data_IF_238024092547
#
_entry.id   IF_238024092547
#
_cell.length_a   1.000
_cell.length_b   1.000
_cell.length_c   1.000
_cell.angle_alpha   90.00
_cell.angle_beta   90.00
_cell.angle_gamma   90.00
#
_symmetry.space_group_name_H-M   'P 1'
#
loop_
_entity.id
_entity.type
_entity.pdbx_description
1 polymer ?
#
# COMPACT_ATOMS: atom_id res chain seq x y z
N UNK A 1 -78.57 8.24 -30.72
CA UNK A 1 -76.36 8.73 -31.14
C UNK A 1 -75.95 8.78 -29.48
N UNK A 2 -74.61 8.13 -29.47
CA UNK A 2 -74.09 8.41 -28.60
C UNK A 2 -73.76 7.38 -27.16
N UNK A 3 -73.25 6.91 -26.38
CA UNK A 3 -73.05 6.77 -25.77
C UNK A 3 -71.50 6.91 -25.15
N UNK A 4 -71.63 7.67 -24.52
CA UNK A 4 -70.02 8.07 -23.35
C UNK A 4 -69.83 6.95 -22.71
N UNK A 5 -69.16 6.28 -23.12
CA UNK A 5 -68.20 5.26 -22.28
C UNK A 5 -67.50 6.13 -21.10
N UNK A 6 -67.66 6.53 -19.70
CA UNK A 6 -67.01 7.00 -19.14
C UNK A 6 -65.59 5.66 -18.52
N UNK A 7 -64.21 6.02 -19.33
CA UNK A 7 -63.44 5.33 -19.30
C UNK A 7 -62.50 6.00 -17.89
N UNK A 8 -63.29 5.09 -17.00
CA UNK A 8 -61.85 6.00 -15.24
C UNK A 8 -60.94 5.04 -15.77
N UNK A 9 -60.23 5.90 -15.85
CA UNK A 9 -58.64 5.35 -15.98
C UNK A 9 -58.09 5.06 -14.54
N UNK A 10 -58.17 3.81 -14.17
CA UNK A 10 -57.67 3.57 -12.94
C UNK A 10 -56.20 3.38 -13.24
N UNK A 11 -55.64 4.20 -12.02
CA UNK A 11 -54.47 4.86 -11.58
C UNK A 11 -54.09 3.42 -10.90
N UNK A 12 -53.20 2.76 -11.33
CA UNK A 12 -52.45 1.31 -10.60
C UNK A 12 -52.35 1.47 -9.33
N UNK A 13 -52.55 0.17 -8.47
CA UNK A 13 -52.25 0.84 -6.86
C UNK A 13 -50.97 1.07 -6.42
N UNK A 14 -50.37 2.06 -6.04
CA UNK A 14 -49.19 2.25 -5.58
C UNK A 14 -48.36 1.08 -4.89
N UNK A 15 -49.07 0.24 -4.75
CA UNK A 15 -47.90 -0.96 -4.01
C UNK A 15 -47.35 -2.09 -5.06
N UNK A 16 -47.93 -1.98 -6.23
CA UNK A 16 -46.90 -2.22 -7.38
C UNK A 16 -45.49 -1.29 -7.45
N UNK A 17 -45.04 -0.35 -7.35
CA UNK A 17 -43.99 0.25 -7.78
C UNK A 17 -42.91 -0.10 -6.86
N UNK A 18 -42.82 -0.96 -5.93
CA UNK A 18 -41.63 -1.47 -4.68
C UNK A 18 -41.51 -2.70 -5.68
N UNK A 19 -42.04 -3.38 -6.60
CA UNK A 19 -42.07 -4.48 -7.10
C UNK A 19 -41.85 -4.51 -8.30
N UNK A 20 -41.66 -3.22 -8.91
CA UNK A 20 -41.44 -2.88 -10.69
C UNK A 20 -39.71 -2.57 -10.52
N UNK A 21 -39.66 -1.87 -9.05
CA UNK A 21 -37.95 -1.68 -9.35
C UNK A 21 -37.01 -2.75 -8.49
N UNK A 22 -37.62 -3.79 -8.46
CA UNK A 22 -36.48 -4.94 -7.79
C UNK A 22 -36.02 -5.71 -8.94
N UNK A 23 -36.45 -5.96 -10.54
CA UNK A 23 -36.03 -6.49 -11.72
C UNK A 23 -34.79 -5.42 -12.32
N UNK A 24 -34.87 -4.37 -12.27
CA UNK A 24 -33.84 -3.37 -12.03
C UNK A 24 -32.69 -3.44 -11.11
N UNK A 25 -31.31 -4.27 -11.50
CA UNK A 25 -29.97 -3.70 -10.32
C UNK A 25 -29.29 -2.36 -11.20
N UNK A 26 -30.57 -1.50 -10.20
CA UNK A 26 -29.80 0.12 -10.62
C UNK A 26 -29.06 0.56 -9.96
N UNK A 27 -28.46 -0.44 -8.81
CA UNK A 27 -27.02 0.13 -7.94
C UNK A 27 -26.34 -1.11 -7.90
N UNK A 28 -25.22 -0.31 -8.38
CA UNK A 28 -23.82 -0.87 -8.44
C UNK A 28 -23.79 -1.93 -7.46
N UNK A 29 -23.01 -3.06 -7.25
CA UNK A 29 -22.44 -3.72 -5.88
C UNK A 29 -21.39 -2.79 -5.32
N UNK A 30 -21.67 -2.68 -4.14
CA UNK A 30 -20.89 -1.92 -3.46
C UNK A 30 -19.80 -2.37 -3.27
N UNK A 31 -18.68 -2.61 -4.31
CA UNK A 31 -16.94 -2.74 -3.91
C UNK A 31 -16.56 -1.98 -2.79
N UNK A 32 -16.15 -2.91 -1.82
CA UNK A 32 -15.57 -3.12 -0.81
C UNK A 32 -13.57 -2.52 -0.98
N UNK A 33 -13.74 -1.36 -1.40
CA UNK A 33 -12.47 -0.82 -1.76
C UNK A 33 -11.09 -0.46 -0.59
N UNK A 34 -11.48 -0.79 0.58
CA UNK A 34 -11.27 -0.84 2.08
C UNK A 34 -10.74 -1.98 2.22
N UNK A 35 -11.18 -3.37 1.53
CA UNK A 35 -10.75 -4.60 1.61
C UNK A 35 -10.05 -5.16 0.85
N UNK A 36 -9.84 -4.26 -0.48
CA UNK A 36 -8.78 -4.01 -1.53
C UNK A 36 -7.47 -3.66 -0.62
N UNK A 37 -7.89 -2.18 -0.20
CA UNK A 37 -6.53 -1.34 0.32
C UNK A 37 -5.90 -2.16 1.22
N UNK A 38 -6.15 -2.92 1.89
CA UNK A 38 -6.23 -3.91 3.16
C UNK A 38 -5.29 -5.14 2.54
N UNK A 39 -5.59 -5.77 1.83
CA UNK A 39 -5.06 -6.45 1.20
C UNK A 39 -3.29 -6.14 0.54
N UNK A 40 -3.59 -5.07 0.11
CA UNK A 40 -2.15 -4.40 -0.67
C UNK A 40 -1.48 -4.32 0.05
N UNK A 41 -1.92 -3.48 1.37
CA UNK A 41 -1.27 -2.98 2.74
C UNK A 41 -0.97 -4.39 3.74
N UNK A 42 -1.60 -5.25 3.48
CA UNK A 42 -0.98 -6.50 4.44
C UNK A 42 0.24 -6.99 3.44
N UNK A 43 0.13 -7.50 2.29
CA UNK A 43 1.30 -7.84 1.03
C UNK A 43 2.14 -7.14 1.03
N UNK A 44 1.91 -5.70 1.36
CA UNK A 44 3.29 -4.70 1.92
C UNK A 44 4.27 -5.44 2.88
N UNK A 45 3.26 -5.62 3.86
CA UNK A 45 4.44 -5.58 5.06
C UNK A 45 4.73 -7.72 4.93
N UNK A 46 4.16 -8.05 4.74
CA UNK A 46 4.67 -9.72 4.01
C UNK A 46 5.73 -9.47 3.21
N UNK A 47 5.87 -8.67 2.08
CA UNK A 47 7.47 -8.29 1.28
C UNK A 47 7.93 -7.51 2.18
N UNK A 48 7.70 -7.08 2.58
CA UNK A 48 8.96 -6.24 4.05
C UNK A 48 9.93 -7.49 4.65
N UNK A 49 8.70 -8.24 5.20
CA UNK A 49 9.51 -9.66 6.19
C UNK A 49 9.74 -10.46 5.48
N UNK A 50 9.90 -10.66 4.14
CA UNK A 50 10.37 -11.45 3.66
C UNK A 50 12.19 -10.75 2.14
N UNK A 51 12.06 -9.60 2.93
CA UNK A 51 13.33 -9.01 2.53
C UNK A 51 13.80 -9.12 3.85
N UNK A 52 13.62 -8.44 4.70
CA UNK A 52 14.29 -8.97 6.63
C UNK A 52 15.26 -10.20 6.37
N UNK A 53 14.02 -11.53 6.12
CA UNK A 53 14.86 -12.96 5.92
C UNK A 53 15.77 -13.22 4.64
N UNK A 54 15.71 -12.46 3.63
CA UNK A 54 16.98 -12.53 2.78
C UNK A 54 18.15 -11.83 2.83
N UNK A 55 17.88 -10.77 3.99
CA UNK A 55 19.00 -9.95 4.44
C UNK A 55 20.05 -11.21 5.40
N UNK A 56 18.74 -11.77 6.34
CA UNK A 56 19.58 -12.51 7.23
C UNK A 56 20.11 -13.74 7.05
N UNK A 57 19.28 -14.43 5.66
CA UNK A 57 19.44 -15.79 5.54
C UNK A 57 20.31 -15.56 3.91
N UNK A 58 21.72 -15.87 3.71
CA UNK A 58 22.24 -15.77 2.21
C UNK A 58 21.69 -16.72 1.49
N UNK A 59 22.00 -17.83 2.31
CA UNK A 59 21.82 -19.18 1.36
C UNK A 59 19.85 -19.46 0.65
N UNK A 60 19.25 -18.58 1.26
CA UNK A 60 17.82 -18.67 0.96
C UNK A 60 17.19 -17.85 0.21
N UNK A 61 18.28 -16.85 -0.42
CA UNK A 61 18.01 -15.64 -0.85
C UNK A 61 17.23 -15.35 -2.49
N UNK A 62 17.56 -16.98 -2.81
CA UNK A 62 16.94 -16.80 -4.40
C UNK A 62 15.64 -18.00 -4.23
N UNK A 63 15.31 -18.16 -3.44
CA UNK A 63 14.05 -18.91 -2.93
C UNK A 63 12.94 -17.80 -2.71
N UNK A 64 13.86 -17.26 -1.33
CA UNK A 64 12.41 -15.82 -0.81
C UNK A 64 12.50 -14.72 -1.25
N UNK A 65 13.70 -14.40 -2.84
CA UNK A 65 12.73 -13.75 -3.79
C UNK A 65 12.12 -14.20 -4.93
N UNK A 66 11.99 -15.24 -4.96
CA UNK A 66 10.51 -16.12 -5.90
C UNK A 66 9.12 -15.47 -4.75
N UNK A 67 9.23 -16.27 -3.51
CA UNK A 67 8.10 -15.65 -2.84
C UNK A 67 7.91 -14.03 -3.01
N UNK A 68 9.24 -12.97 -2.89
CA UNK A 68 8.89 -11.57 -3.07
C UNK A 68 8.47 -11.12 -4.25
N UNK A 69 8.66 -11.78 -5.60
CA UNK A 69 8.19 -11.69 -6.62
C UNK A 69 6.68 -11.81 -6.80
N UNK A 70 6.19 -13.29 -6.22
CA UNK A 70 5.05 -13.09 -6.08
C UNK A 70 3.93 -12.37 -5.17
N UNK A 71 4.76 -11.87 -4.14
CA UNK A 71 3.86 -10.53 -3.72
C UNK A 71 4.32 -9.44 -4.29
N UNK A 72 5.27 -8.78 -5.11
CA UNK A 72 5.08 -8.08 -6.01
C UNK A 72 3.99 -8.18 -7.14
N UNK A 73 4.08 -9.34 -7.75
CA UNK A 73 2.86 -9.23 -8.81
C UNK A 73 1.52 -9.14 -8.08
N UNK A 74 1.39 -10.21 -6.94
CA UNK A 74 -0.19 -9.72 -6.07
C UNK A 74 -0.57 -7.99 -6.18
N UNK A 75 0.81 -7.64 -5.72
CA UNK A 75 0.64 -5.98 -5.43
C UNK A 75 0.06 -5.55 -6.78
N UNK A 76 0.92 -5.65 -7.91
CA UNK A 76 0.26 -5.21 -8.94
C UNK A 76 -1.49 -5.57 -9.20
N UNK A 77 -1.31 -6.41 -9.28
CA UNK A 77 -2.53 -7.22 -9.74
C UNK A 77 -3.84 -6.60 -8.76
N UNK A 78 -3.80 -6.28 -7.46
CA UNK A 78 -4.63 -5.46 -6.84
C UNK A 78 -4.44 -3.80 -7.02
N UNK A 79 -3.40 -3.30 -7.18
CA UNK A 79 -3.63 -1.90 -7.55
C UNK A 79 -4.09 -1.74 -8.99
N UNK A 80 -3.92 -2.62 -9.96
CA UNK A 80 -4.69 -2.68 -11.17
C UNK A 80 -6.54 -2.89 -10.70
N UNK A 81 -6.94 -3.78 -9.86
CA UNK A 81 -7.72 -4.14 -9.91
C UNK A 81 -8.90 -2.98 -9.26
N UNK A 82 -8.16 -2.09 -8.02
CA UNK A 82 -8.28 -1.03 -7.80
C UNK A 82 -8.58 0.08 -8.57
N UNK A 83 -7.23 0.48 -9.31
CA UNK A 83 -7.49 1.67 -10.41
C UNK A 83 -8.95 1.48 -11.52
N UNK A 84 -9.17 0.04 -11.59
CA UNK A 84 -10.18 -0.12 -12.50
C UNK A 84 -11.86 -0.07 -12.30
N UNK A 85 -11.48 0.18 -10.83
CA UNK A 85 -12.83 0.02 -9.88
C UNK A 85 -13.26 1.18 -9.41
N UNK A 86 -12.31 2.49 -9.42
CA UNK A 86 -12.51 3.49 -9.31
C UNK A 86 -12.75 4.06 -10.62
N UNK A 87 -12.36 3.74 -11.56
CA UNK A 87 -12.95 4.19 -13.30
C UNK A 87 -14.61 4.01 -13.34
N UNK A 88 -14.59 2.56 -13.01
CA UNK A 88 -15.87 1.69 -12.94
C UNK A 88 -17.06 2.27 -12.28
N UNK A 89 -16.86 2.78 -10.95
CA UNK A 89 -17.82 2.98 -9.82
C UNK A 89 -18.18 4.17 -9.83
N UNK A 90 -19.50 4.78 -10.12
CA UNK A 90 -19.93 6.02 -9.84
C UNK A 90 -19.92 6.63 -8.14
N UNK A 91 -20.32 5.59 -7.29
CA UNK A 91 -20.03 6.19 -5.73
C UNK A 91 -18.62 5.18 -4.92
N UNK A 92 -17.54 6.61 -4.47
CA UNK A 92 -16.63 6.20 -3.86
C UNK A 92 -16.75 6.44 -2.34
N UNK A 93 -15.85 5.71 -2.03
CA UNK A 93 -15.81 6.18 -0.05
C UNK A 93 -14.87 7.53 0.07
N UNK A 94 -14.20 8.25 -0.93
CA UNK A 94 -13.96 9.30 -0.57
C UNK A 94 -13.16 9.70 -2.13
N UNK A 95 -12.81 10.56 -2.23
CA UNK A 95 -11.62 11.33 -3.37
C UNK A 95 -11.31 10.12 -4.59
N UNK A 96 -11.89 10.23 -6.00
CA UNK A 96 -11.32 8.97 -7.01
C UNK A 96 -9.63 9.64 -6.53
N UNK A 97 -8.71 10.69 -6.85
CA UNK A 97 -7.77 11.03 -7.08
C UNK A 97 -7.17 10.71 -5.63
N UNK A 98 -7.60 10.47 -4.65
CA UNK A 98 -6.90 10.12 -3.52
C UNK A 98 -6.79 8.31 -3.32
N UNK A 99 -7.86 7.75 -3.91
CA UNK A 99 -8.00 6.50 -3.96
C UNK A 99 -6.25 6.17 -4.84
N UNK A 100 -6.65 6.80 -6.11
CA UNK A 100 -5.65 6.51 -6.89
C UNK A 100 -4.26 6.70 -6.89
N UNK A 101 -4.33 7.83 -5.83
CA UNK A 101 -2.80 8.20 -5.35
C UNK A 101 -1.72 7.14 -4.28
N UNK A 102 -3.43 6.66 -3.25
CA UNK A 102 -3.35 6.28 -2.30
C UNK A 102 -2.50 5.23 -2.86
N UNK A 103 -3.55 4.33 -3.17
CA UNK A 103 -2.76 2.63 -4.33
C UNK A 103 -1.43 2.83 -5.25
N UNK A 104 -1.30 3.76 -5.85
CA UNK A 104 0.15 3.88 -6.81
C UNK A 104 0.85 4.26 -5.96
N UNK A 105 0.95 4.55 -4.81
CA UNK A 105 1.95 5.04 -3.69
C UNK A 105 2.52 4.30 -2.82
N UNK A 106 1.77 3.11 -3.02
CA UNK A 106 1.48 1.75 -1.63
C UNK A 106 2.45 0.73 -2.68
N UNK A 107 2.18 0.82 -4.41
CA UNK A 107 2.38 -0.10 -4.84
C UNK A 107 4.31 0.38 -5.30
N UNK A 108 4.41 1.35 -5.01
CA UNK A 108 5.87 1.63 -5.05
C UNK A 108 6.78 1.56 -4.27
N UNK A 109 6.21 1.53 -2.76
CA UNK A 109 6.60 0.42 -1.70
C UNK A 109 7.02 -0.71 -2.32
N UNK A 110 6.25 -1.65 -2.54
CA UNK A 110 5.90 -3.15 -2.52
C UNK A 110 7.36 -3.23 -3.70
N UNK A 111 7.41 -2.81 -4.84
CA UNK A 111 8.12 -2.23 -5.92
C UNK A 111 9.37 -2.20 -5.61
N UNK A 112 9.99 -1.20 -4.58
CA UNK A 112 11.09 -1.10 -3.86
C UNK A 112 11.69 -2.41 -3.22
N UNK A 113 10.69 -2.88 -2.40
CA UNK A 113 11.23 -3.76 -1.69
C UNK A 113 11.75 -5.20 -2.61
N UNK A 114 11.12 -5.36 -3.33
CA UNK A 114 11.22 -6.11 -4.63
C UNK A 114 12.82 -5.90 -5.22
N UNK A 115 12.87 -4.99 -5.85
CA UNK A 115 14.20 -4.10 -6.42
C UNK A 115 15.38 -4.93 -5.25
N UNK A 116 14.80 -4.40 -4.14
CA UNK A 116 16.27 -4.24 -3.17
C UNK A 116 16.30 -5.58 -2.85
N UNK A 117 15.56 -6.83 -2.85
CA UNK A 117 15.62 -7.91 -2.59
C UNK A 117 16.40 -9.03 -4.12
N UNK A 118 16.32 -8.05 -5.31
CA UNK A 118 16.57 -8.66 -6.61
C UNK A 118 18.26 -8.40 -6.38
N UNK A 119 18.65 -7.24 -6.52
CA UNK A 119 19.61 -6.50 -5.56
C UNK A 119 20.66 -7.34 -4.91
N UNK A 120 20.28 -7.78 -3.52
CA UNK A 120 20.72 -8.44 -2.50
C UNK A 120 21.04 -10.08 -3.08
N UNK A 121 20.28 -10.60 -4.02
CA UNK A 121 21.03 -11.60 -4.81
C UNK A 121 21.72 -11.47 -6.08
N UNK A 122 21.73 -10.81 -6.93
CA UNK A 122 22.16 -10.66 -7.91
C UNK A 122 23.64 -9.87 -7.43
N UNK A 123 24.12 -9.08 -6.43
CA UNK A 123 25.14 -8.36 -5.77
C UNK A 123 25.79 -9.31 -5.35
N UNK A 124 25.47 -10.59 -4.86
CA UNK A 124 26.18 -11.60 -3.63
C UNK A 124 26.72 -11.25 -2.82
N UNK A 125 26.39 -10.02 -1.91
CA UNK A 125 26.80 -8.96 -0.63
C UNK A 125 27.14 -10.72 0.42
N UNK A 126 28.26 -10.78 0.26
CA UNK A 126 28.52 -11.92 1.43
C UNK A 126 28.20 -11.21 3.06
N UNK A 127 28.94 -10.20 3.21
CA UNK A 127 29.08 -9.18 4.59
C UNK A 127 27.92 -8.38 4.46
N UNK A 128 26.92 -8.39 5.28
CA UNK A 128 25.83 -7.50 5.44
C UNK A 128 25.98 -6.73 6.83
N UNK A 129 26.78 -5.35 7.12
CA UNK A 129 26.77 -4.57 8.16
C UNK A 129 25.21 -4.48 8.91
N UNK A 130 25.17 -4.07 10.42
CA UNK A 130 24.16 -4.23 10.97
C UNK A 130 23.28 -2.99 11.01
N UNK A 131 23.71 -2.16 10.37
CA UNK A 131 23.40 -0.80 9.95
C UNK A 131 22.27 -1.25 8.68
N UNK A 132 22.67 -2.27 7.67
CA UNK A 132 21.48 -2.69 6.27
C UNK A 132 20.74 -3.52 7.16
N UNK A 133 20.92 -4.10 8.29
CA UNK A 133 19.98 -5.35 8.96
C UNK A 133 18.81 -3.89 9.68
N UNK A 134 19.53 -3.22 10.40
CA UNK A 134 18.10 -2.17 11.03
C UNK A 134 17.49 -1.23 9.78
N UNK A 135 18.05 -0.81 8.65
CA UNK A 135 17.41 -0.08 7.94
C UNK A 135 16.89 -1.01 7.00
N UNK A 136 16.63 -2.32 6.93
CA UNK A 136 15.29 -3.33 6.72
C UNK A 136 14.44 -3.45 7.54
N UNK A 137 14.68 -3.41 9.16
CA UNK A 137 14.09 -3.56 10.21
C UNK A 137 13.08 -2.51 10.21
N UNK A 138 13.39 -1.13 9.49
CA UNK A 138 13.00 0.23 9.77
C UNK A 138 11.73 0.20 8.61
N UNK A 139 11.76 -0.71 7.22
CA UNK A 139 11.46 -0.57 6.08
C UNK A 139 9.92 -1.78 6.70
N UNK A 140 10.86 -2.57 7.25
CA UNK A 140 9.52 -3.68 7.60
C UNK A 140 8.55 -2.82 9.23
N UNK A 141 9.17 -2.08 9.93
CA UNK A 141 8.28 -1.38 10.63
C UNK A 141 7.02 -0.24 9.81
N UNK A 142 7.66 0.52 9.28
CA UNK A 142 7.09 1.38 8.71
C UNK A 142 5.98 0.65 7.92
N UNK A 143 5.95 -0.71 7.43
CA UNK A 143 5.15 -1.20 6.45
C UNK A 143 4.07 -1.71 7.08
N UNK A 144 4.54 -1.95 8.46
CA UNK A 144 3.23 -2.24 9.45
C UNK A 144 2.38 -1.76 9.73
N UNK A 145 3.48 0.00 10.14
CA UNK A 145 2.43 0.88 10.54
C UNK A 145 1.36 1.47 9.28
N UNK A 146 2.05 1.00 7.74
CA UNK A 146 0.78 1.94 6.97
C UNK A 146 -0.22 0.71 7.04
N UNK A 147 0.33 -0.08 7.42
CA UNK A 147 -0.90 -1.22 7.19
C UNK A 147 -2.23 -1.43 8.26
N UNK A 148 -1.50 -0.90 9.31
CA UNK A 148 -2.48 -0.57 10.71
C UNK A 148 -3.02 0.57 10.38
N UNK A 149 -2.71 1.78 9.40
CA UNK A 149 -3.31 3.30 9.65
C UNK A 149 -4.44 3.05 8.51
N UNK A 150 -4.01 1.69 7.40
CA UNK A 150 -4.97 1.79 5.83
C UNK A 150 -5.91 0.89 6.57
N UNK A 151 -6.16 -0.07 7.97
CA UNK A 151 -6.97 -0.93 8.42
C UNK A 151 -8.04 -0.14 9.16
N UNK A 152 -7.44 1.06 9.90
CA UNK A 152 -8.25 1.55 10.68
C UNK A 152 -9.19 3.30 9.62
N UNK A 153 -8.69 3.64 8.68
CA UNK A 153 -9.14 4.31 7.78
C UNK A 153 -10.45 4.37 7.68
N UNK A 154 -10.94 3.17 7.32
CA UNK A 154 -12.44 2.89 7.29
C UNK A 154 -13.10 2.98 7.93
N UNK A 155 -13.13 2.99 9.23
CA UNK A 155 -13.38 4.00 10.12
C UNK A 155 -13.56 5.48 10.78
N UNK A 156 -14.32 6.20 10.70
CA UNK A 156 -14.33 7.72 11.06
C UNK A 156 -13.92 8.01 12.50
N UNK A 157 -14.44 7.15 13.12
CA UNK A 157 -14.02 6.82 14.57
C UNK A 157 -12.51 6.56 15.08
N UNK A 158 -12.21 6.02 14.47
CA UNK A 158 -10.63 5.52 14.59
C UNK A 158 -9.48 6.82 13.74
N UNK A 159 -9.90 7.48 13.46
CA UNK A 159 -9.05 9.16 12.48
C UNK A 159 -8.02 9.62 13.28
N UNK A 160 -7.88 9.57 14.94
CA UNK A 160 -7.21 9.48 15.68
C UNK A 160 -6.10 8.75 15.79
N UNK A 161 -6.62 7.31 15.85
CA UNK A 161 -5.54 6.25 16.06
C UNK A 161 -4.76 6.01 14.80
N UNK A 162 -5.41 6.45 13.33
CA UNK A 162 -4.79 6.49 12.21
C UNK A 162 -3.98 7.63 12.38
N UNK A 163 -4.18 9.14 12.87
CA UNK A 163 -2.68 9.98 12.56
C UNK A 163 -1.63 9.73 13.26
N UNK A 164 -1.93 8.52 14.44
CA UNK A 164 -0.89 8.07 15.41
C UNK A 164 -0.08 7.30 14.87
N UNK A 165 -0.72 6.49 13.83
CA UNK A 165 0.10 5.61 13.08
C UNK A 165 0.68 6.77 11.73
N UNK A 166 0.30 7.54 11.32
CA UNK A 166 1.12 8.42 10.39
C UNK A 166 2.29 8.88 10.80
N UNK A 167 2.02 9.32 12.40
CA UNK A 167 3.26 9.97 13.50
C UNK A 167 4.35 9.10 13.38
N UNK A 168 3.83 7.89 13.64
CA UNK A 168 4.88 7.28 13.98
C UNK A 168 5.31 6.48 12.48
N UNK A 169 5.01 6.45 11.15
CA UNK A 169 5.57 6.43 10.10
C UNK A 169 6.69 7.11 10.00
N UNK A 170 6.30 8.19 10.07
CA UNK A 170 7.34 9.89 9.77
C UNK A 170 8.42 10.00 11.11
N UNK A 171 8.12 9.06 12.21
CA UNK A 171 9.55 8.83 13.13
C UNK A 171 10.11 7.93 12.95
N UNK A 172 9.60 7.19 12.18
CA UNK A 172 10.57 5.88 11.82
C UNK A 172 11.34 6.54 10.21
N UNK A 173 10.89 6.52 9.32
CA UNK A 173 11.74 7.45 8.58
C UNK A 173 12.91 8.46 8.75
N UNK A 174 12.67 9.01 10.05
CA UNK A 174 13.52 9.92 10.58
C UNK A 174 14.97 9.02 10.51
N UNK A 175 14.33 7.94 11.47
CA UNK A 175 15.37 7.22 12.16
C UNK A 175 15.91 6.44 11.24
N UNK A 176 15.32 6.39 9.91
CA UNK A 176 16.17 5.86 8.75
C UNK A 176 17.45 6.35 8.09
N UNK A 177 16.88 7.74 7.90
CA UNK A 177 17.86 8.65 7.64
C UNK A 177 18.83 8.85 8.35
N UNK A 178 18.62 8.68 9.99
CA UNK A 178 19.82 9.02 10.58
C UNK A 178 20.75 7.36 10.51
N UNK A 179 20.03 6.29 10.72
CA UNK A 179 20.65 5.18 9.89
C UNK A 179 21.50 5.02 8.73
N UNK A 180 21.09 5.13 8.09
CA UNK A 180 21.60 6.05 6.90
C UNK A 180 23.03 6.66 6.71
N UNK A 181 23.29 7.52 7.38
CA UNK A 181 24.39 8.72 7.19
C UNK A 181 25.31 7.19 8.28
N UNK A 182 24.39 7.08 9.49
CA UNK A 182 26.08 5.77 10.21
C UNK A 182 26.02 5.32 9.26
N UNK A 183 25.68 4.02 8.36
CA UNK A 183 25.72 3.67 7.52
C UNK A 183 27.35 3.78 6.82
N UNK A 184 26.37 4.85 5.55
CA UNK A 184 27.74 5.55 4.98
C UNK A 184 28.95 6.36 5.63
N UNK A 185 28.60 6.55 7.06
CA UNK A 185 30.07 7.16 7.55
C UNK A 185 30.90 5.82 7.75
N UNK A 186 30.48 4.61 8.29
CA UNK A 186 31.10 3.33 8.43
C UNK A 186 31.57 2.81 7.03
N UNK A 187 30.18 2.69 6.20
CA UNK A 187 30.96 2.01 4.73
C UNK A 187 32.15 2.84 3.71
N UNK A 188 32.73 4.31 4.15
CA UNK A 188 33.56 4.94 3.89
C UNK A 188 34.76 4.89 4.44
N UNK A 189 34.82 4.46 5.93
CA UNK A 189 35.85 4.37 6.50
C UNK A 189 36.66 2.74 6.90
N UNK A 190 35.78 1.90 6.41
CA UNK A 190 36.06 0.89 6.75
C UNK A 190 37.33 0.26 5.46
N UNK A 191 37.22 0.87 5.19
CA UNK A 191 38.55 -0.09 4.01
C UNK A 191 38.04 -0.93 3.02
N UNK A 192 36.55 -0.70 2.87
CA UNK A 192 36.15 -1.92 1.68
C UNK A 192 36.96 -1.31 0.37
N UNK A 193 36.82 -2.06 -0.72
CA UNK A 193 37.37 -2.09 -1.92
C UNK A 193 36.13 -1.41 -2.60
N UNK A 194 35.77 -0.52 -3.38
CA UNK A 194 35.37 -0.03 -4.10
C UNK A 194 34.05 -0.67 -4.78
N UNK A 195 34.18 -1.93 -4.79
CA UNK A 195 32.82 -2.76 -5.48
C UNK A 195 32.04 -2.68 -4.25
N UNK A 196 32.39 -2.99 -3.30
CA UNK A 196 31.80 -3.23 -1.93
C UNK A 196 31.32 -2.05 -1.66
N UNK A 197 31.63 -0.71 -1.71
CA UNK A 197 31.23 0.21 -0.87
C UNK A 197 30.08 0.35 -1.91
N UNK A 198 30.37 0.68 -3.03
CA UNK A 198 29.05 0.52 -4.21
C UNK A 198 27.61 -0.55 -3.96
N UNK A 199 27.98 -1.68 -3.37
CA UNK A 199 26.86 -2.45 -3.54
C UNK A 199 25.87 -2.14 -2.02
N UNK A 200 27.06 -1.73 -1.16
CA UNK A 200 26.22 -1.43 0.03
C UNK A 200 25.67 -0.16 0.41
N UNK A 201 26.73 1.29 -0.07
CA UNK A 201 25.78 2.00 -0.37
C UNK A 201 24.26 2.21 -0.84
N UNK A 202 24.38 1.49 -2.05
CA UNK A 202 23.48 1.84 -3.26
C UNK A 202 21.99 1.16 -2.33
N UNK A 203 22.21 0.11 -1.80
CA UNK A 203 21.26 -0.97 -0.72
C UNK A 203 20.87 -0.27 0.02
N UNK A 204 21.87 0.47 1.15
CA UNK A 204 21.86 1.45 2.13
C UNK A 204 20.49 2.74 1.59
N UNK A 205 20.85 3.20 0.78
CA UNK A 205 19.69 4.20 0.28
C UNK A 205 18.41 3.86 -0.48
N UNK A 206 18.60 2.75 -0.72
CA UNK A 206 17.62 2.36 -1.35
C UNK A 206 16.53 1.83 0.01
N UNK A 207 16.97 1.20 1.25
CA UNK A 207 15.93 0.51 2.02
C UNK A 207 16.15 2.04 2.62
N UNK A 208 16.54 3.10 2.57
CA UNK A 208 15.91 4.32 3.09
C UNK A 208 14.72 4.96 2.92
N UNK A 209 14.90 5.01 1.51
CA UNK A 209 13.81 5.47 0.24
C UNK A 209 12.66 4.56 0.30
N UNK A 210 12.96 3.19 0.77
CA UNK A 210 11.72 2.48 1.12
C UNK A 210 10.77 2.95 2.38
N UNK A 211 11.09 3.78 3.29
CA UNK A 211 10.77 4.33 3.92
C UNK A 211 9.80 5.66 3.69
N UNK A 212 10.74 6.70 2.93
CA UNK A 212 10.73 7.61 2.44
C UNK A 212 8.83 7.31 1.92
N UNK A 213 8.86 6.62 0.88
CA UNK A 213 7.59 6.43 0.10
C UNK A 213 6.52 5.59 1.56
N UNK A 214 6.90 5.24 2.46
CA UNK A 214 6.01 4.49 3.20
C UNK A 214 5.82 6.08 4.21
N UNK A 215 6.09 7.13 4.43
CA UNK A 215 5.91 8.63 4.81
C UNK A 215 4.98 9.01 3.82
N UNK A 216 5.51 9.07 2.03
CA UNK A 216 4.28 9.38 1.28
C UNK A 216 3.00 9.04 1.34
N UNK A 217 2.71 7.74 1.35
CA UNK A 217 1.51 7.00 1.73
C UNK A 217 0.91 7.57 3.60
N UNK A 218 1.52 7.91 3.98
CA UNK A 218 1.21 8.60 5.40
C UNK A 218 0.76 9.87 5.12
N UNK A 219 1.24 10.91 4.42
CA UNK A 219 1.17 12.28 3.84
C UNK A 219 -0.16 12.14 3.25
N UNK A 220 -1.00 11.18 2.53
CA UNK A 220 -1.64 11.09 1.45
C UNK A 220 -2.89 10.63 3.22
N UNK A 221 -2.96 9.78 3.40
CA UNK A 221 -3.71 9.28 4.79
C UNK A 221 -4.46 10.82 5.33
N UNK A 222 -3.11 11.14 6.19
CA UNK A 222 -3.37 12.43 6.54
C UNK A 222 -4.77 13.73 5.64
N UNK A 223 -3.92 13.71 4.06
CA UNK A 223 -5.01 14.81 3.39
C UNK A 223 -6.64 14.25 3.01
N UNK A 224 -6.95 12.88 3.29
CA UNK A 224 -8.20 12.37 3.17
C UNK A 224 -8.53 12.47 4.88
N UNK A 225 -8.09 12.48 5.80
CA UNK A 225 -8.54 12.54 6.88
C UNK A 225 -9.22 13.81 6.76
N UNK A 226 -8.34 15.06 6.30
CA UNK A 226 -8.51 16.33 6.77
C UNK A 226 -9.56 16.51 6.03
N UNK A 227 -10.41 15.90 4.56
CA UNK A 227 -11.01 16.07 4.07
C UNK A 227 -12.73 15.65 4.38
N UNK A 228 -12.56 14.97 5.67
CA UNK A 228 -13.49 13.83 5.98
C UNK A 228 -13.58 14.36 7.46
N UNK A 229 -13.08 15.51 8.18
CA UNK A 229 -13.13 16.18 9.46
C UNK A 229 -13.98 16.84 9.25
#
# INVERSE_FOLDING_TARGET
MTNKENIEISKPPLKNLRQMITGLRLFPKTHDFFLYFNQLAVNISAGSRLLCQMIAKKEQRVDLLKELKDCERKGDRITHEIINLVRETFLTPFDRSDMHNLVVRMDDILDSIYHIGNRLTRYDVDAIPDELVALADLVLASSDQVALAVKDLSHPKKFQDVLKHCVEIKSLEKKADITLNAAIELIFNNGSDAFQLIKLKELSEKLEATTDQCKNVANIIEGIILKHA
#
